data_IF_671531029950
#
_entry.id   IF_671531029950
#
_cell.length_a   1.000
_cell.length_b   1.000
_cell.length_c   1.000
_cell.angle_alpha   90.00
_cell.angle_beta   90.00
_cell.angle_gamma   90.00
#
_symmetry.space_group_name_H-M   'P 1'
#
loop_
_entity.id
_entity.type
_entity.pdbx_description
1 polymer ?
#
# COMPACT_ATOMS: atom_id res chain seq x y z
N UNK A 1 41.49 -53.04 -1.12
CA UNK A 1 42.35 -53.83 -1.90
C UNK A 1 41.08 -54.70 -2.94
N UNK A 2 41.28 -54.36 -4.49
CA UNK A 2 42.36 -53.74 -5.12
C UNK A 2 41.43 -53.35 -6.26
N UNK A 3 41.86 -52.22 -7.49
CA UNK A 3 41.71 -51.98 -8.57
C UNK A 3 41.18 -53.23 -9.46
N UNK A 4 40.11 -52.53 -10.46
CA UNK A 4 40.36 -52.26 -12.04
C UNK A 4 41.03 -52.34 -13.38
N UNK A 5 40.87 -52.68 -13.85
CA UNK A 5 40.80 -52.85 -15.33
C UNK A 5 39.82 -53.34 -16.40
N UNK A 6 38.90 -53.01 -17.70
CA UNK A 6 39.39 -52.03 -18.88
C UNK A 6 38.53 -51.43 -19.24
N UNK A 7 38.02 -50.24 -19.99
CA UNK A 7 39.05 -49.60 -20.81
C UNK A 7 39.51 -49.94 -22.25
N UNK A 8 39.06 -49.78 -23.20
CA UNK A 8 39.33 -48.06 -23.68
C UNK A 8 38.55 -47.85 -25.23
N UNK A 9 38.36 -46.47 -25.44
CA UNK A 9 38.66 -45.44 -26.71
C UNK A 9 37.23 -46.90 -27.87
N UNK A 10 36.98 -45.62 -28.98
CA UNK A 10 36.73 -44.18 -29.27
C UNK A 10 35.53 -44.29 -30.68
N UNK A 11 34.78 -43.16 -31.02
CA UNK A 11 35.24 -41.73 -30.64
C UNK A 11 33.78 -40.81 -31.03
N UNK A 12 34.16 -39.57 -30.44
CA UNK A 12 33.04 -38.25 -30.82
C UNK A 12 32.08 -38.27 -31.67
N UNK A 13 30.79 -37.76 -31.13
CA UNK A 13 30.29 -36.85 -32.22
C UNK A 13 29.21 -35.80 -30.89
N UNK A 14 29.20 -34.55 -30.97
CA UNK A 14 28.82 -33.54 -30.57
C UNK A 14 27.66 -33.65 -29.83
N UNK A 15 27.22 -33.63 -28.58
CA UNK A 15 26.01 -32.98 -27.99
C UNK A 15 26.01 -31.75 -27.29
N UNK A 16 24.74 -30.95 -27.84
CA UNK A 16 24.60 -29.89 -27.46
C UNK A 16 24.37 -29.30 -26.21
N UNK A 17 25.13 -29.18 -24.94
CA UNK A 17 24.75 -29.22 -23.89
C UNK A 17 23.93 -27.50 -23.80
N UNK A 18 22.61 -27.68 -23.72
CA UNK A 18 22.12 -26.52 -23.43
C UNK A 18 22.78 -25.53 -21.93
N UNK A 19 23.13 -24.33 -22.53
CA UNK A 19 23.51 -23.44 -21.55
C UNK A 19 22.49 -23.67 -19.77
N UNK A 20 22.76 -23.91 -19.16
CA UNK A 20 22.53 -23.26 -17.49
C UNK A 20 22.74 -21.97 -17.36
N UNK A 21 21.97 -20.76 -18.03
CA UNK A 21 22.19 -19.49 -17.65
C UNK A 21 22.32 -19.65 -15.92
N UNK A 22 23.76 -19.05 -15.69
CA UNK A 22 24.34 -18.70 -14.43
C UNK A 22 22.76 -17.40 -13.95
N UNK A 23 22.58 -17.66 -12.52
CA UNK A 23 22.25 -16.19 -12.20
C UNK A 23 22.46 -14.85 -12.32
N UNK A 24 22.23 -14.13 -12.66
CA UNK A 24 23.08 -13.10 -13.48
C UNK A 24 23.62 -12.42 -12.14
N UNK A 25 25.08 -12.52 -11.81
CA UNK A 25 25.43 -11.80 -10.90
C UNK A 25 25.71 -10.29 -10.86
N UNK A 26 25.44 -9.39 -9.99
CA UNK A 26 24.95 -8.01 -9.70
C UNK A 26 24.09 -7.70 -11.05
N UNK A 27 22.98 -7.58 -10.88
CA UNK A 27 22.15 -6.64 -12.00
C UNK A 27 23.11 -5.45 -12.32
N UNK A 28 22.85 -5.29 -13.95
CA UNK A 28 23.38 -3.68 -14.37
C UNK A 28 22.56 -2.50 -13.68
N UNK A 29 22.63 -1.51 -13.25
CA UNK A 29 21.77 -0.51 -12.31
C UNK A 29 20.88 -0.45 -12.94
N UNK A 30 19.25 -0.47 -11.96
CA UNK A 30 18.24 -0.29 -12.25
C UNK A 30 17.72 1.04 -12.34
N UNK A 31 18.64 1.61 -12.70
CA UNK A 31 18.01 3.49 -12.65
C UNK A 31 16.82 3.74 -13.78
N UNK A 32 15.60 3.54 -13.54
CA UNK A 32 14.51 4.18 -14.75
C UNK A 32 14.62 5.52 -14.51
N UNK A 33 15.26 6.41 -13.68
CA UNK A 33 15.86 8.38 -14.03
C UNK A 33 16.98 8.50 -14.68
N UNK A 34 17.59 7.03 -15.02
CA UNK A 34 18.91 7.22 -16.74
C UNK A 34 18.16 7.64 -17.92
N UNK A 35 17.41 7.67 -18.37
CA UNK A 35 16.68 7.79 -19.98
C UNK A 35 15.16 8.71 -19.52
N UNK A 36 15.14 9.15 -18.46
CA UNK A 36 14.46 10.43 -18.40
C UNK A 36 15.21 11.96 -18.71
N UNK A 37 14.77 12.39 -19.51
CA UNK A 37 14.62 14.05 -19.42
C UNK A 37 14.47 14.56 -18.81
N UNK A 38 15.18 15.20 -18.03
CA UNK A 38 14.48 16.04 -16.78
C UNK A 38 14.94 17.38 -16.59
N UNK A 39 14.86 18.44 -16.68
CA UNK A 39 15.83 20.00 -16.68
C UNK A 39 15.62 20.14 -14.80
N UNK A 40 15.81 18.96 -14.03
CA UNK A 40 15.62 19.21 -12.50
C UNK A 40 16.61 18.15 -12.03
N UNK A 41 17.04 18.49 -10.76
CA UNK A 41 17.66 17.68 -10.00
C UNK A 41 17.13 16.70 -9.09
N UNK A 42 18.04 15.40 -10.20
CA UNK A 42 17.49 14.05 -10.10
C UNK A 42 17.48 13.67 -8.51
N UNK A 43 18.12 13.99 -7.31
CA UNK A 43 18.67 14.33 -6.41
C UNK A 43 16.84 14.26 -5.41
N UNK A 44 15.63 15.23 -6.35
CA UNK A 44 14.63 15.47 -5.41
C UNK A 44 13.66 14.19 -5.97
N UNK A 45 14.09 13.37 -6.58
CA UNK A 45 13.24 12.03 -7.53
C UNK A 45 13.46 10.55 -6.88
N UNK A 46 14.14 10.79 -5.31
CA UNK A 46 14.73 9.51 -5.19
C UNK A 46 13.30 8.85 -4.28
N UNK A 47 12.20 8.59 -5.00
CA UNK A 47 11.24 7.64 -4.36
C UNK A 47 11.69 6.06 -4.61
N UNK A 48 11.38 5.60 -3.67
CA UNK A 48 11.46 4.25 -3.45
C UNK A 48 10.39 3.00 -4.74
N UNK A 49 9.72 4.00 -4.98
CA UNK A 49 8.59 3.13 -6.00
C UNK A 49 9.39 3.48 -7.31
N UNK A 50 10.08 4.03 -7.30
CA UNK A 50 10.88 4.30 -8.37
C UNK A 50 12.44 3.33 -8.55
N UNK A 51 13.04 3.91 -7.66
CA UNK A 51 14.67 3.00 -7.65
C UNK A 51 14.59 1.62 -6.43
N UNK A 52 13.46 1.26 -5.97
CA UNK A 52 13.72 0.20 -5.58
C UNK A 52 13.33 -0.87 -6.47
N UNK A 53 14.65 -1.80 -6.90
CA UNK A 53 14.07 -2.79 -8.17
C UNK A 53 12.76 -3.75 -8.19
N UNK A 54 12.74 -4.33 -6.59
CA UNK A 54 11.57 -4.63 -6.60
C UNK A 54 10.10 -4.66 -6.25
N UNK A 55 9.90 -3.47 -5.93
CA UNK A 55 8.92 -2.27 -6.03
C UNK A 55 8.68 -2.00 -7.46
N UNK A 56 9.38 -1.61 -8.36
CA UNK A 56 9.26 -1.07 -9.49
C UNK A 56 8.53 -2.98 -10.29
N UNK A 57 9.30 -3.33 -10.54
CA UNK A 57 8.91 -4.28 -11.05
C UNK A 57 7.40 -5.13 -10.87
N UNK A 58 7.16 -5.14 -9.04
CA UNK A 58 5.66 -5.55 -9.11
C UNK A 58 4.81 -4.34 -9.10
N UNK A 59 5.01 -3.28 -9.32
CA UNK A 59 4.52 -1.81 -10.13
C UNK A 59 3.96 -2.30 -11.62
N UNK A 60 5.09 -2.45 -11.95
CA UNK A 60 5.21 -3.05 -13.63
C UNK A 60 3.93 -4.05 -13.94
N UNK A 61 3.65 -4.88 -12.26
CA UNK A 61 3.39 -5.90 -12.55
C UNK A 61 1.39 -6.14 -12.17
N UNK A 62 1.16 -6.73 -13.48
CA UNK A 62 -0.42 -6.79 -13.63
C UNK A 62 -1.73 -7.45 -12.12
N UNK A 63 -0.79 -7.44 -11.23
CA UNK A 63 -1.53 -8.02 -9.99
C UNK A 63 -1.13 -6.19 -8.83
N UNK A 64 -0.78 -5.72 -9.40
CA UNK A 64 -0.55 -4.33 -8.77
C UNK A 64 -1.87 -3.46 -8.97
N UNK A 65 -2.47 -2.61 -7.87
CA UNK A 65 -3.21 -1.57 -7.68
C UNK A 65 -2.73 -0.23 -6.75
N UNK A 66 -2.33 0.69 -7.17
CA UNK A 66 -1.89 1.57 -6.22
C UNK A 66 -2.33 2.62 -7.02
N UNK A 67 -3.24 3.78 -6.37
CA UNK A 67 -3.35 4.75 -6.23
C UNK A 67 -2.62 5.54 -5.32
N UNK A 68 -1.60 6.60 -6.41
CA UNK A 68 -0.63 7.75 -5.90
C UNK A 68 -1.75 8.94 -6.00
N UNK A 69 -1.83 9.32 -4.50
CA UNK A 69 -2.29 10.80 -4.51
C UNK A 69 -1.04 11.50 -4.42
N UNK A 70 -1.02 12.36 -5.37
CA UNK A 70 -0.24 13.52 -5.21
C UNK A 70 -0.85 14.98 -4.66
N UNK A 71 0.22 15.14 -3.54
CA UNK A 71 0.07 16.33 -2.46
C UNK A 71 1.04 17.52 -2.52
N UNK A 72 0.87 18.50 -2.84
CA UNK A 72 2.00 19.68 -3.05
C UNK A 72 1.35 20.89 -4.32
N UNK A 73 1.62 22.42 -3.35
CA UNK A 73 0.93 23.21 -4.08
C UNK A 73 1.60 23.67 -5.54
N UNK A 74 1.12 24.48 -6.62
CA UNK A 74 1.66 24.90 -7.99
C UNK A 74 3.02 25.15 -7.87
N UNK A 75 3.48 24.72 -8.80
CA UNK A 75 5.35 25.06 -8.85
C UNK A 75 6.18 24.01 -7.95
N UNK A 76 5.53 23.38 -7.55
CA UNK A 76 6.19 22.45 -6.18
C UNK A 76 7.36 21.04 -6.92
N UNK A 77 6.68 20.34 -7.89
CA UNK A 77 7.13 19.59 -8.72
C UNK A 77 6.46 18.31 -9.15
N UNK A 78 4.92 18.67 -8.65
CA UNK A 78 4.27 17.57 -8.78
C UNK A 78 4.24 16.81 -10.60
N UNK A 79 4.04 17.77 -11.37
CA UNK A 79 4.07 16.97 -12.58
C UNK A 79 5.27 16.55 -13.20
N UNK A 80 6.23 17.05 -12.48
CA UNK A 80 7.33 16.51 -12.90
C UNK A 80 7.25 14.78 -12.49
N UNK A 81 6.86 14.53 -10.97
CA UNK A 81 6.74 13.68 -10.74
C UNK A 81 5.63 12.31 -11.00
N UNK A 82 4.56 13.16 -11.82
CA UNK A 82 3.53 12.21 -12.58
C UNK A 82 4.01 11.97 -13.98
N UNK A 83 4.85 12.53 -14.60
CA UNK A 83 5.65 12.32 -15.64
C UNK A 83 6.11 11.02 -15.88
N UNK A 84 6.95 10.91 -14.39
CA UNK A 84 8.12 9.74 -14.00
C UNK A 84 7.19 8.75 -14.23
N UNK A 85 5.81 8.98 -13.32
CA UNK A 85 4.95 7.34 -13.17
C UNK A 85 4.81 7.20 -14.32
N UNK A 86 3.73 8.20 -15.35
CA UNK A 86 3.79 8.02 -16.73
C UNK A 86 4.30 7.57 -17.47
N UNK A 87 5.71 7.94 -17.28
CA UNK A 87 6.79 6.76 -18.26
C UNK A 87 7.71 5.84 -17.74
N UNK A 88 7.01 5.47 -16.74
CA UNK A 88 7.89 4.58 -15.32
C UNK A 88 7.14 3.06 -15.56
N UNK A 89 5.82 3.64 -15.95
CA UNK A 89 4.89 2.35 -15.80
C UNK A 89 4.11 2.21 -17.07
N UNK A 90 3.30 1.24 -17.55
CA UNK A 90 2.75 0.43 -18.33
C UNK A 90 1.53 0.95 -18.57
N UNK A 91 1.06 0.94 -17.58
CA UNK A 91 -0.73 1.29 -17.56
C UNK A 91 -1.28 2.14 -16.57
N UNK A 92 -0.97 3.25 -16.75
CA UNK A 92 -1.58 4.73 -15.89
C UNK A 92 -2.56 5.43 -16.31
N UNK A 93 -3.24 5.85 -15.46
CA UNK A 93 -4.58 6.91 -15.58
C UNK A 93 -4.12 7.91 -14.64
N UNK A 94 -4.04 8.57 -15.01
CA UNK A 94 -3.41 10.66 -14.97
C UNK A 94 -5.19 10.77 -14.44
N UNK A 95 -5.42 11.56 -13.65
CA UNK A 95 -6.90 12.21 -13.09
C UNK A 95 -6.53 13.67 -12.45
N UNK A 96 -6.46 15.02 -13.36
CA UNK A 96 -6.25 15.72 -12.63
C UNK A 96 -7.91 16.78 -12.79
N UNK A 97 -7.49 17.64 -12.18
CA UNK A 97 -9.10 19.02 -12.07
C UNK A 97 -8.65 19.80 -13.01
N UNK A 98 -7.38 20.33 -13.27
CA UNK A 98 -6.87 21.23 -14.16
C UNK A 98 -7.20 21.01 -15.72
N UNK A 99 -7.13 19.33 -16.47
CA UNK A 99 -7.52 18.81 -17.32
C UNK A 99 -8.95 19.38 -17.72
N UNK A 100 -10.15 19.32 -17.11
CA UNK A 100 -11.15 19.54 -17.77
C UNK A 100 -10.94 21.29 -18.10
N UNK A 101 -9.57 22.43 -18.19
CA UNK A 101 -9.86 23.78 -18.27
C UNK A 101 -9.05 23.57 -19.50
N UNK A 102 -8.46 22.74 -20.22
CA UNK A 102 -7.61 22.79 -21.63
C UNK A 102 -8.53 22.41 -22.68
N UNK A 103 -8.46 23.19 -23.65
CA UNK A 103 -9.45 22.97 -24.99
C UNK A 103 -8.59 22.26 -25.70
N UNK A 104 -9.24 21.82 -27.10
CA UNK A 104 -8.91 21.05 -27.88
C UNK A 104 -7.37 21.48 -28.23
N UNK A 105 -7.39 22.37 -28.66
CA UNK A 105 -5.86 23.51 -29.21
C UNK A 105 -4.91 23.35 -28.33
N UNK A 106 -4.90 23.30 -26.75
CA UNK A 106 -4.10 22.69 -25.84
C UNK A 106 -4.43 24.62 -25.11
N UNK A 107 -4.99 25.01 -25.68
CA UNK A 107 -5.32 27.06 -24.70
C UNK A 107 -6.00 26.66 -23.09
N UNK A 108 -5.08 27.31 -22.10
CA UNK A 108 -5.70 26.66 -20.81
C UNK A 108 -6.85 28.28 -20.29
N UNK A 109 -7.85 27.25 -20.26
CA UNK A 109 -9.19 28.50 -19.97
C UNK A 109 -10.00 28.22 -18.47
N UNK A 110 -9.17 28.97 -17.74
CA UNK A 110 -9.55 28.84 -15.92
C UNK A 110 -11.30 29.64 -15.97
N UNK A 111 -11.93 28.82 -15.38
CA UNK A 111 -12.97 29.42 -14.67
C UNK A 111 -13.66 28.94 -13.43
N UNK A 112 -13.86 30.01 -12.28
CA UNK A 112 -13.94 29.04 -11.36
C UNK A 112 -15.18 28.89 -10.87
N UNK A 113 -16.35 29.24 -11.61
CA UNK A 113 -17.93 28.44 -11.87
C UNK A 113 -17.90 27.39 -12.44
N UNK A 114 -16.66 26.58 -13.18
CA UNK A 114 -16.70 25.33 -13.71
C UNK A 114 -15.99 24.62 -12.42
N UNK A 115 -15.36 24.90 -11.22
CA UNK A 115 -14.48 24.13 -10.65
C UNK A 115 -15.25 22.94 -9.77
N UNK A 116 -16.32 23.24 -9.81
CA UNK A 116 -16.69 22.22 -9.08
C UNK A 116 -17.04 20.77 -10.42
N UNK A 117 -17.47 21.05 -11.74
CA UNK A 117 -17.48 20.31 -12.40
C UNK A 117 -15.96 19.29 -12.92
N UNK A 118 -14.83 20.40 -12.78
CA UNK A 118 -14.12 19.76 -12.71
C UNK A 118 -13.32 19.02 -12.10
N UNK A 119 -13.55 19.21 -10.66
CA UNK A 119 -13.80 18.53 -9.40
C UNK A 119 -14.07 16.78 -9.66
N UNK A 120 -15.60 17.19 -10.19
CA UNK A 120 -16.18 15.72 -10.50
C UNK A 120 -16.02 14.87 -11.87
N UNK A 121 -15.48 16.02 -12.78
CA UNK A 121 -15.07 15.00 -13.52
C UNK A 121 -13.78 14.74 -13.47
N UNK A 122 -12.69 14.56 -12.57
CA UNK A 122 -11.26 14.57 -12.35
C UNK A 122 -12.06 12.45 -11.14
N UNK A 123 -13.06 13.48 -10.51
CA UNK A 123 -13.55 12.02 -9.57
C UNK A 123 -14.07 10.88 -10.64
N UNK A 124 -14.84 11.19 -11.75
CA UNK A 124 -15.46 10.21 -12.72
C UNK A 124 -14.68 9.66 -13.19
N UNK A 125 -13.36 9.89 -13.54
CA UNK A 125 -12.42 9.62 -14.30
C UNK A 125 -11.36 8.70 -13.54
N UNK A 126 -11.74 9.12 -12.24
CA UNK A 126 -10.25 8.33 -11.31
C UNK A 126 -11.53 6.64 -11.12
N UNK A 127 -12.95 7.01 -10.96
CA UNK A 127 -13.70 5.83 -10.72
C UNK A 127 -13.68 5.03 -12.02
N UNK A 128 -13.96 5.26 -13.05
CA UNK A 128 -13.36 4.81 -14.62
C UNK A 128 -12.38 3.85 -14.12
N UNK A 129 -11.23 4.42 -14.07
CA UNK A 129 -10.13 3.93 -14.41
C UNK A 129 -9.84 2.45 -12.71
N UNK A 130 -9.67 2.98 -11.72
CA UNK A 130 -10.65 2.11 -10.36
C UNK A 130 -11.30 0.94 -10.80
N UNK A 131 -12.37 1.20 -11.90
CA UNK A 131 -13.57 0.01 -12.25
C UNK A 131 -12.85 -0.80 -13.82
N UNK A 132 -11.99 0.02 -14.79
CA UNK A 132 -11.05 -0.86 -15.37
C UNK A 132 -10.13 -1.60 -14.70
N UNK A 133 -9.78 -1.69 -13.88
CA UNK A 133 -8.86 -2.10 -12.93
C UNK A 133 -7.25 -1.41 -13.34
N UNK A 134 -7.00 -0.40 -13.78
CA UNK A 134 -5.68 0.08 -13.87
C UNK A 134 -4.74 0.25 -12.99
N UNK A 135 -3.64 -0.17 -13.31
CA UNK A 135 -2.84 -0.64 -12.03
C UNK A 135 -2.03 0.45 -11.16
N UNK A 136 -2.04 1.58 -12.26
CA UNK A 136 -1.22 2.91 -11.70
C UNK A 136 -2.51 3.48 -11.71
N UNK A 137 -3.18 4.36 -10.58
CA UNK A 137 -3.98 5.74 -10.68
C UNK A 137 -3.45 6.72 -9.66
N UNK A 138 -3.03 7.60 -10.60
CA UNK A 138 -2.35 8.87 -10.03
C UNK A 138 -3.61 10.64 -10.57
N UNK A 139 -3.49 10.58 -8.59
CA UNK A 139 -4.27 12.24 -8.59
C UNK A 139 -3.43 13.36 -8.75
N UNK A 140 -3.07 14.07 -9.83
CA UNK A 140 -2.75 15.27 -9.52
C UNK A 140 -3.28 16.31 -9.72
N UNK A 141 -3.79 16.58 -8.36
CA UNK A 141 -4.16 17.93 -7.89
C UNK A 141 -3.38 18.07 -6.80
N UNK A 142 -3.69 19.16 -6.10
CA UNK A 142 -2.61 20.14 -5.20
C UNK A 142 -2.67 19.38 -4.11
N UNK A 143 -4.42 18.92 -3.76
CA UNK A 143 -4.54 17.92 -2.16
C UNK A 143 -3.89 18.67 -1.04
N UNK A 144 -4.00 19.90 -1.21
CA UNK A 144 -3.84 20.92 0.12
C UNK A 144 -4.44 20.58 1.19
N UNK A 145 -5.86 20.54 1.18
CA UNK A 145 -7.30 20.14 2.70
C UNK A 145 -6.90 18.65 2.31
N UNK A 146 -7.52 18.11 3.61
CA UNK A 146 -7.87 16.77 3.50
C UNK A 146 -9.40 16.38 3.54
N UNK A 147 -10.01 17.41 3.15
CA UNK A 147 -11.12 17.07 2.70
C UNK A 147 -11.23 17.14 0.91
N UNK A 148 -10.29 17.41 0.09
CA UNK A 148 -10.24 17.10 -0.90
C UNK A 148 -9.66 15.71 -1.38
N UNK A 149 -8.84 15.31 -0.17
CA UNK A 149 -8.17 13.67 -0.45
C UNK A 149 -9.11 12.56 -0.09
N UNK A 150 -10.51 13.34 0.54
CA UNK A 150 -10.87 11.92 1.43
C UNK A 150 -11.98 11.36 0.33
N UNK A 151 -12.50 11.75 -0.63
CA UNK A 151 -12.71 11.04 -2.11
C UNK A 151 -12.51 9.83 -2.28
N UNK A 152 -10.63 10.02 -3.14
CA UNK A 152 -9.74 9.16 -3.14
C UNK A 152 -9.40 8.09 -2.61
N UNK A 153 -9.19 8.33 -0.94
CA UNK A 153 -8.79 7.47 0.00
C UNK A 153 -9.84 6.34 0.01
N UNK A 154 -11.11 6.46 -0.36
CA UNK A 154 -12.29 6.36 0.15
C UNK A 154 -12.77 5.16 -1.27
N UNK A 155 -12.58 5.86 -2.51
CA UNK A 155 -12.65 4.99 -3.52
C UNK A 155 -11.71 4.25 -3.71
N UNK A 156 -10.24 4.48 -3.46
CA UNK A 156 -9.15 3.65 -3.32
C UNK A 156 -9.56 2.50 -2.30
N UNK A 157 -9.95 2.57 -1.40
CA UNK A 157 -10.20 1.56 -0.05
C UNK A 157 -11.05 0.54 -0.70
N UNK A 158 -12.13 0.82 -1.13
CA UNK A 158 -13.24 0.22 -1.86
C UNK A 158 -12.85 -0.60 -3.28
N UNK A 159 -12.11 -0.19 -3.87
CA UNK A 159 -11.82 -1.00 -5.32
C UNK A 159 -10.85 -1.60 -5.04
N UNK A 160 -10.29 -1.60 -3.95
CA UNK A 160 -9.01 -2.61 -3.89
C UNK A 160 -7.51 -1.90 -3.68
N UNK A 161 -7.48 -0.99 -4.33
CA UNK A 161 -6.07 -0.32 -4.26
C UNK A 161 -5.36 0.85 -2.73
N UNK A 162 -3.74 -0.05 -3.04
CA UNK A 162 -3.03 0.50 -2.43
C UNK A 162 -3.16 1.93 -2.20
N UNK A 163 -3.05 3.27 -1.32
CA UNK A 163 -3.17 4.83 -1.12
C UNK A 163 -1.85 5.19 -0.70
N UNK A 164 -1.06 5.72 -1.51
CA UNK A 164 0.09 6.10 -1.50
C UNK A 164 0.66 7.77 -1.39
N UNK A 165 0.38 8.38 -0.88
CA UNK A 165 0.18 10.09 -0.86
C UNK A 165 2.13 10.45 -0.96
N UNK A 166 2.26 11.18 -2.17
CA UNK A 166 3.48 11.54 -2.83
C UNK A 166 3.27 12.97 -2.46
N UNK A 167 4.43 13.44 -1.62
CA UNK A 167 4.72 14.78 -1.56
C UNK A 167 6.14 15.18 -2.68
N UNK A 168 6.18 15.77 -3.33
CA UNK A 168 7.55 16.73 -4.02
C UNK A 168 8.81 17.10 -2.85
N UNK A 169 9.70 16.30 -3.45
CA UNK A 169 11.19 16.20 -2.35
C UNK A 169 11.88 17.68 -2.30
N UNK A 170 11.19 18.77 -3.26
CA UNK A 170 11.94 20.05 -3.39
C UNK A 170 11.82 20.57 -2.39
N UNK A 171 13.17 21.32 -2.04
CA UNK A 171 13.43 22.30 -0.69
C UNK A 171 12.61 23.16 -0.67
N UNK A 172 11.92 23.93 -1.90
CA UNK A 172 10.82 25.29 -1.88
C UNK A 172 9.61 25.23 -2.10
N UNK A 173 9.28 23.30 -1.93
CA UNK A 173 8.25 22.85 -1.78
C UNK A 173 6.84 23.78 -1.01
N UNK A 174 7.38 24.45 -0.39
CA UNK A 174 6.40 25.05 1.02
C UNK A 174 6.96 26.78 0.88
N UNK A 175 7.95 27.67 -0.52
CA UNK A 175 8.04 28.59 -0.21
C UNK A 175 7.35 29.61 -1.33
N UNK A 176 6.16 30.22 -1.19
CA UNK A 176 5.29 30.70 -1.83
C UNK A 176 6.11 31.41 -2.96
N UNK A 177 7.06 32.45 -2.66
CA UNK A 177 8.06 33.18 -3.38
C UNK A 177 8.96 32.06 -4.72
N UNK A 178 9.29 31.24 -4.63
CA UNK A 178 9.88 30.56 -5.29
C UNK A 178 8.98 29.21 -6.11
N UNK A 179 7.31 29.36 -5.24
CA UNK A 179 6.59 28.67 -6.04
C UNK A 179 6.03 29.84 -7.35
N UNK A 180 6.06 30.80 -6.84
CA UNK A 180 5.06 31.75 -7.73
C UNK A 180 5.65 31.33 -9.06
N UNK A 181 7.24 32.02 -9.14
CA UNK A 181 8.61 31.85 -10.16
C UNK A 181 8.09 30.36 -10.69
N UNK A 182 7.73 29.28 -10.17
CA UNK A 182 7.71 28.02 -10.96
C UNK A 182 6.20 27.73 -11.75
N UNK A 183 5.20 28.15 -11.23
CA UNK A 183 4.09 27.73 -11.40
C UNK A 183 3.39 28.43 -13.00
N UNK A 184 2.66 27.61 -13.66
CA UNK A 184 2.48 27.33 -15.14
C UNK A 184 1.51 28.63 -15.19
N UNK A 185 0.72 28.58 -14.25
CA UNK A 185 -0.87 28.81 -13.71
C UNK A 185 -0.51 30.51 -13.89
N UNK A 186 0.68 31.11 -13.67
CA UNK A 186 0.79 32.94 -13.46
C UNK A 186 0.31 32.71 -11.83
N UNK A 187 0.06 32.15 -11.12
CA UNK A 187 -0.92 31.97 -9.42
C UNK A 187 0.31 33.02 -8.73
N UNK A 188 -0.55 34.05 -8.06
CA UNK A 188 0.51 35.29 -7.74
C UNK A 188 1.40 34.69 -6.02
N UNK A 189 2.31 34.97 -5.79
CA UNK A 189 2.60 34.82 -4.41
C UNK A 189 1.99 35.09 -3.36
N UNK A 190 0.46 35.96 -2.89
CA UNK A 190 -0.33 36.04 -1.78
C UNK A 190 -1.13 34.85 -1.81
N UNK A 191 -1.96 34.64 -3.39
CA UNK A 191 -2.38 33.36 -3.64
C UNK A 191 -1.84 31.93 -2.81
N UNK A 192 -0.23 31.85 -2.87
CA UNK A 192 0.78 31.09 -2.74
C UNK A 192 0.72 30.68 -1.15
N UNK A 193 1.15 32.30 -0.45
CA UNK A 193 0.94 32.09 0.48
C UNK A 193 0.00 31.42 1.33
N UNK A 194 -1.42 32.04 1.04
CA UNK A 194 -2.88 31.85 1.89
C UNK A 194 -2.36 29.96 1.40
N UNK A 195 -2.79 29.32 0.42
CA UNK A 195 -2.94 27.96 0.09
C UNK A 195 -1.12 27.26 1.10
N UNK A 196 0.01 28.23 1.48
CA UNK A 196 0.48 27.27 2.41
C UNK A 196 0.31 27.28 3.47
N UNK A 197 -0.28 28.87 3.80
CA UNK A 197 -1.15 28.17 5.92
C UNK A 197 -2.15 27.59 5.55
N UNK A 198 -3.09 27.11 4.55
CA UNK A 198 -4.10 26.47 4.54
C UNK A 198 -3.31 24.81 4.26
N UNK A 199 -2.60 24.48 3.75
CA UNK A 199 -1.65 23.27 3.99
C UNK A 199 -1.73 22.26 5.39
N UNK A 200 -2.99 21.34 5.54
CA UNK A 200 -3.17 20.41 6.23
C UNK A 200 -1.68 19.50 6.46
N UNK A 201 -1.58 18.97 7.56
CA UNK A 201 -0.86 17.67 8.50
C UNK A 201 -1.78 16.43 7.99
N UNK A 202 -1.94 15.66 7.11
CA UNK A 202 -2.50 14.34 7.02
C UNK A 202 -2.15 12.89 7.19
N UNK A 203 -2.42 13.16 8.72
CA UNK A 203 -1.63 11.57 9.60
C UNK A 203 -2.43 10.78 9.08
N UNK A 204 -2.43 9.74 8.90
CA UNK A 204 -3.69 8.34 8.15
C UNK A 204 -4.10 8.20 10.12
N UNK A 205 -5.17 6.83 9.16
CA UNK A 205 -5.69 6.14 10.39
C UNK A 205 -4.62 4.86 11.29
N UNK A 206 -3.64 4.65 9.94
CA UNK A 206 -2.79 3.64 10.53
C UNK A 206 -1.80 3.66 9.15
N UNK A 207 -0.50 3.08 9.45
CA UNK A 207 0.46 2.76 8.56
C UNK A 207 0.39 1.22 8.42
N UNK A 208 0.56 0.66 7.21
CA UNK A 208 0.84 -1.04 7.21
C UNK A 208 0.90 -1.28 6.13
N UNK A 209 1.83 -2.28 5.89
CA UNK A 209 1.89 -3.18 4.52
C UNK A 209 0.35 -3.91 4.38
N UNK A 210 -0.05 -3.69 2.94
CA UNK A 210 -0.98 -4.08 2.04
C UNK A 210 -0.72 -5.01 1.38
N UNK A 211 -1.64 -6.57 1.53
CA UNK A 211 -1.27 -7.56 0.64
C UNK A 211 -2.23 -7.39 -0.55
N UNK A 212 -2.19 -7.34 -2.08
CA UNK A 212 -2.36 -7.48 -2.99
C UNK A 212 -4.18 -8.00 -2.71
N UNK A 213 -4.89 -7.99 -3.67
CA UNK A 213 -6.23 -8.27 -4.01
C UNK A 213 -6.19 -10.22 -4.05
N UNK A 214 -5.26 -10.69 -4.85
CA UNK A 214 -4.82 -12.21 -4.89
C UNK A 214 -4.64 -12.44 -3.86
N UNK A 215 -3.36 -12.08 -3.17
CA UNK A 215 -2.74 -12.61 -1.86
C UNK A 215 -3.58 -12.75 -0.94
N UNK A 216 -4.90 -11.54 -1.07
CA UNK A 216 -5.33 -11.72 0.44
C UNK A 216 -6.86 -12.76 -0.10
N UNK A 217 -7.00 -12.57 -1.22
CA UNK A 217 -8.25 -13.83 -1.31
C UNK A 217 -7.30 -15.41 -0.95
N UNK A 218 -6.29 -15.52 -1.23
CA UNK A 218 -6.02 -16.78 -1.30
C UNK A 218 -5.50 -17.16 0.20
N UNK A 219 -5.01 -16.43 0.95
CA UNK A 219 -4.30 -16.38 2.38
C UNK A 219 -6.29 -17.02 3.11
N UNK A 220 -7.22 -15.74 2.76
CA UNK A 220 -8.43 -16.01 3.52
C UNK A 220 -9.30 -17.16 3.10
N UNK A 221 -8.84 -17.87 1.63
CA UNK A 221 -8.96 -19.54 1.16
C UNK A 221 -8.10 -20.44 2.16
N UNK A 222 -6.97 -19.90 2.54
CA UNK A 222 -6.28 -20.64 3.25
C UNK A 222 -6.76 -21.17 4.87
N UNK A 223 -7.09 -19.78 5.35
CA UNK A 223 -7.47 -19.39 6.49
C UNK A 223 -8.87 -19.78 7.27
N UNK A 224 -9.79 -19.85 6.27
CA UNK A 224 -10.97 -20.40 6.41
C UNK A 224 -11.19 -21.86 6.31
N UNK A 225 -10.08 -22.60 5.49
CA UNK A 225 -10.17 -23.69 5.33
C UNK A 225 -9.45 -24.74 7.08
N UNK A 226 -8.46 -24.03 7.41
CA UNK A 226 -7.93 -23.77 8.40
C UNK A 226 -9.00 -24.10 9.72
N UNK A 227 -9.71 -23.05 9.43
CA UNK A 227 -10.77 -22.71 11.02
C UNK A 227 -12.08 -23.65 10.50
N UNK A 228 -12.38 -23.99 9.13
CA UNK A 228 -13.17 -25.42 9.53
C UNK A 228 -12.82 -26.32 9.55
N UNK A 229 -11.45 -27.04 9.55
CA UNK A 229 -11.01 -27.77 10.16
C UNK A 229 -11.39 -28.06 11.48
N UNK A 230 -10.37 -26.88 12.63
CA UNK A 230 -10.40 -26.78 13.72
C UNK A 230 -11.74 -26.77 14.12
N UNK A 231 -13.12 -26.22 13.39
CA UNK A 231 -14.21 -26.63 13.81
C UNK A 231 -14.77 -27.96 14.59
N UNK A 232 -14.37 -28.63 13.27
CA UNK A 232 -14.24 -30.29 13.72
C UNK A 232 -13.34 -30.96 14.76
N UNK A 233 -12.13 -30.34 14.72
CA UNK A 233 -11.38 -31.51 15.44
C UNK A 233 -11.02 -30.65 16.79
N UNK A 234 -11.41 -29.85 16.85
CA UNK A 234 -11.36 -28.82 17.86
C UNK A 234 -13.28 -28.76 19.10
N UNK A 235 -13.55 -29.68 19.61
CA UNK A 235 -15.29 -29.41 20.00
C UNK A 235 -15.05 -28.37 21.04
N UNK A 236 -14.01 -28.14 21.96
CA UNK A 236 -14.15 -26.72 22.89
C UNK A 236 -14.22 -25.73 22.31
N UNK A 237 -13.52 -25.10 20.93
CA UNK A 237 -13.55 -23.89 20.20
C UNK A 237 -14.67 -23.37 19.73
N UNK A 238 -15.49 -24.74 18.79
CA UNK A 238 -16.61 -24.69 18.80
C UNK A 238 -17.95 -24.42 19.66
N UNK A 239 -17.76 -25.08 20.10
CA UNK A 239 -18.48 -24.62 21.85
C UNK A 239 -18.31 -23.18 22.48
N UNK A 240 -17.31 -23.31 22.53
CA UNK A 240 -17.35 -21.17 22.96
C UNK A 240 -17.58 -20.85 22.16
N UNK A 241 -17.65 -20.58 21.22
CA UNK A 241 -17.61 -20.06 19.63
C UNK A 241 -19.33 -19.78 19.66
N UNK A 242 -20.03 -20.67 19.49
CA UNK A 242 -21.58 -20.86 20.15
C UNK A 242 -22.52 -20.24 21.00
N UNK A 243 -21.54 -19.94 22.66
CA UNK A 243 -21.51 -19.73 23.70
C UNK A 243 -21.57 -17.91 23.08
N UNK A 244 -20.40 -17.49 22.97
CA UNK A 244 -20.41 -16.29 22.36
C UNK A 244 -21.37 -15.37 21.89
N UNK A 245 -22.21 -16.35 20.73
CA UNK A 245 -23.28 -16.16 19.55
C UNK A 245 -24.93 -16.11 20.71
N UNK A 246 -24.80 -16.70 21.89
CA UNK A 246 -25.55 -16.92 22.82
C UNK A 246 -26.51 -18.06 22.35
N UNK A 247 -26.03 -19.08 21.49
CA UNK A 247 -26.38 -20.29 21.24
C UNK A 247 -26.17 -21.31 21.66
N UNK A 248 -27.33 -22.29 22.29
CA UNK A 248 -27.10 -23.96 23.15
C UNK A 248 -26.89 -24.48 21.87
N UNK A 249 -25.75 -25.15 22.13
CA UNK A 249 -25.62 -26.41 20.91
C UNK A 249 -26.51 -27.33 21.50
N UNK A 250 -27.56 -27.74 22.33
CA UNK A 250 -28.55 -28.96 22.54
C UNK A 250 -29.95 -28.33 21.33
N UNK A 251 -29.59 -27.58 21.09
CA UNK A 251 -30.94 -26.96 20.52
C UNK A 251 -30.80 -26.65 18.89
N UNK A 252 -29.17 -27.29 18.39
CA UNK A 252 -28.94 -27.40 16.97
C UNK A 252 -28.02 -28.52 17.02
N UNK A 253 -28.46 -28.67 14.94
CA UNK A 253 -27.63 -30.00 14.68
C UNK A 253 -26.13 -29.76 14.15
N UNK A 254 -25.35 -30.95 14.52
CA UNK A 254 -23.76 -30.60 14.06
C UNK A 254 -23.34 -29.71 12.99
N UNK A 255 -24.39 -29.54 11.88
CA UNK A 255 -24.67 -29.07 10.37
C UNK A 255 -24.87 -27.89 10.46
N UNK A 256 -25.98 -27.61 11.49
CA UNK A 256 -26.29 -26.34 11.73
C UNK A 256 -25.04 -25.42 12.11
N UNK A 257 -24.89 -25.88 13.25
CA UNK A 257 -23.66 -25.09 14.05
C UNK A 257 -22.21 -25.01 12.88
N UNK A 258 -22.23 -25.85 11.99
CA UNK A 258 -20.82 -25.75 11.14
C UNK A 258 -21.33 -24.53 10.36
N UNK A 259 -22.42 -24.69 9.86
CA UNK A 259 -23.08 -23.27 8.68
C UNK A 259 -22.87 -21.90 9.35
N UNK A 260 -23.49 -21.98 10.47
CA UNK A 260 -23.32 -20.81 11.59
C UNK A 260 -22.06 -20.36 11.87
N UNK A 261 -21.25 -21.26 12.17
CA UNK A 261 -19.90 -20.78 12.79
C UNK A 261 -18.88 -20.51 11.33
N UNK A 262 -19.43 -21.25 9.68
CA UNK A 262 -18.83 -20.68 9.19
C UNK A 262 -18.63 -19.25 8.41
N UNK A 263 -20.07 -18.54 9.08
CA UNK A 263 -20.47 -17.62 8.47
C UNK A 263 -19.70 -16.34 9.51
N UNK A 264 -19.12 -16.66 11.04
CA UNK A 264 -19.29 -16.05 11.92
C UNK A 264 -17.92 -15.13 11.67
N UNK A 265 -16.69 -15.25 11.08
CA UNK A 265 -15.52 -14.59 10.28
C UNK A 265 -16.06 -14.14 9.45
N UNK A 266 -16.78 -14.31 8.52
CA UNK A 266 -17.35 -13.55 7.44
C UNK A 266 -17.06 -12.46 7.27
N UNK A 267 -17.27 -12.02 5.98
CA UNK A 267 -16.78 -10.63 5.42
C UNK A 267 -17.41 -9.70 5.07
N UNK A 268 -18.98 -9.73 5.86
CA UNK A 268 -20.03 -8.91 5.51
C UNK A 268 -19.27 -7.55 5.99
N UNK A 269 -20.01 -6.83 5.31
CA UNK A 269 -19.74 -5.12 5.63
C UNK A 269 -18.45 -5.12 5.43
N UNK A 270 -16.80 -5.46 5.31
CA UNK A 270 -15.83 -5.31 5.16
C UNK A 270 -16.13 -3.84 3.63
N UNK A 271 -15.13 -2.70 3.65
CA UNK A 271 -15.43 -1.73 3.15
C UNK A 271 -14.17 -1.88 1.60
N UNK A 272 -13.17 -3.09 2.46
CA UNK A 272 -12.10 -2.93 1.71
C UNK A 272 -11.22 -4.61 1.42
N UNK A 273 -11.54 -5.61 -0.07
CA UNK A 273 -11.17 -6.41 -0.19
C UNK A 273 -10.05 -6.95 0.04
N UNK A 274 -8.47 -5.72 0.57
CA UNK A 274 -7.58 -6.51 0.74
C UNK A 274 -7.02 -6.22 2.59
N UNK A 275 -6.27 -7.70 2.37
CA UNK A 275 -5.45 -7.92 3.73
C UNK A 275 -4.50 -6.74 4.02
N UNK A 276 -4.38 -6.69 5.18
CA UNK A 276 -3.09 -5.84 5.31
C UNK A 276 -2.72 -6.22 6.85
N UNK A 277 -1.34 -5.79 7.04
CA UNK A 277 -0.29 -6.06 8.45
C UNK A 277 -0.14 -4.75 9.21
N UNK A 278 -1.13 -4.04 10.11
CA UNK A 278 -0.59 -3.06 10.62
C UNK A 278 0.86 -2.47 11.48
N UNK A 279 1.11 -1.60 11.08
CA UNK A 279 2.64 -1.50 11.55
C UNK A 279 2.76 -0.45 12.25
N UNK A 280 1.71 0.64 12.04
CA UNK A 280 1.49 1.58 13.35
C UNK A 280 0.03 2.16 13.36
N UNK A 281 -0.88 1.80 14.15
CA UNK A 281 -2.26 2.53 14.67
C UNK A 281 -1.98 4.17 14.55
N UNK A 282 -2.63 4.87 14.54
CA UNK A 282 -2.24 6.37 14.01
C UNK A 282 -3.62 7.16 14.63
N UNK A 283 -4.55 6.80 14.90
CA UNK A 283 -6.22 7.56 14.78
C UNK A 283 -6.41 8.55 14.31
N UNK A 284 -5.97 8.86 13.20
CA UNK A 284 -5.65 10.04 12.51
C UNK A 284 -4.63 11.50 12.98
N UNK A 285 -3.85 10.63 13.97
CA UNK A 285 -3.16 11.55 14.55
C UNK A 285 -3.48 11.92 16.32
N UNK A 286 -4.37 10.87 16.96
CA UNK A 286 -4.95 11.07 18.07
C UNK A 286 -4.19 9.90 19.02
N UNK A 287 -3.82 8.74 18.64
CA UNK A 287 -3.16 7.53 19.05
C UNK A 287 -1.62 8.42 19.80
N UNK A 288 -1.21 7.27 20.62
CA UNK A 288 0.28 7.85 21.59
C UNK A 288 1.34 7.62 20.26
N UNK A 289 2.22 8.46 20.42
CA UNK A 289 3.26 8.74 19.46
C UNK A 289 3.05 8.86 17.72
N UNK A 290 1.74 9.17 17.42
CA UNK A 290 1.51 8.82 16.15
C UNK A 290 2.04 10.12 14.92
N UNK A 291 2.08 11.47 15.98
CA UNK A 291 2.94 12.28 15.08
C UNK A 291 4.46 12.29 15.00
N UNK A 292 5.16 11.75 15.93
CA UNK A 292 6.49 11.43 15.78
C UNK A 292 6.74 10.08 15.25
N UNK A 293 6.13 8.90 15.03
CA UNK A 293 5.89 7.85 14.14
C UNK A 293 5.40 8.70 12.38
N UNK A 294 4.54 9.16 12.41
CA UNK A 294 4.33 10.10 11.22
C UNK A 294 5.87 11.06 10.54
N UNK A 295 6.52 11.63 11.79
CA UNK A 295 7.54 12.50 10.69
C UNK A 295 9.03 12.00 10.40
N UNK A 296 8.92 10.24 11.30
CA UNK A 296 10.48 9.20 10.64
C UNK A 296 10.43 9.62 9.52
N UNK A 297 11.75 9.59 9.31
CA UNK A 297 11.93 9.51 7.85
C UNK A 297 12.60 8.67 7.19
N UNK A 298 12.48 7.57 7.77
CA UNK A 298 12.44 6.21 7.10
C UNK A 298 10.84 4.91 7.26
N UNK A 299 10.06 6.10 8.33
CA UNK A 299 8.57 5.38 7.90
C UNK A 299 8.34 6.16 6.38
N UNK A 300 8.80 7.35 6.43
CA UNK A 300 7.89 8.30 5.14
C UNK A 300 8.68 8.39 3.65
N UNK A 301 10.08 7.41 4.14
CA UNK A 301 10.73 7.26 2.62
C UNK A 301 10.64 5.23 2.32
N UNK A 302 9.90 5.11 3.15
CA UNK A 302 9.11 3.66 2.83
C UNK A 302 8.00 3.66 2.21
N UNK A 303 7.29 4.82 2.19
CA UNK A 303 6.09 4.81 1.91
C UNK A 303 5.83 4.64 0.21
N UNK A 304 5.54 3.33 0.09
CA UNK A 304 4.99 2.80 -1.47
C UNK A 304 5.87 1.60 -1.60
N UNK A 305 6.88 1.34 -0.92
CA UNK A 305 8.17 0.38 -1.14
C UNK A 305 7.29 -0.75 -0.82
N UNK A 306 7.40 -2.07 -1.35
CA UNK A 306 7.23 -3.52 -1.15
C UNK A 306 7.83 -3.97 -0.13
N UNK A 307 7.58 -5.28 0.70
CA UNK A 307 7.81 -6.20 1.66
C UNK A 307 7.27 -7.51 1.74
N UNK A 308 8.37 -8.07 1.80
CA UNK A 308 8.11 -9.45 1.35
C UNK A 308 8.30 -9.69 2.99
N UNK A 309 6.54 -10.59 4.15
CA UNK A 309 6.80 -10.58 5.26
C UNK A 309 6.11 -12.44 5.32
N UNK A 310 6.82 -12.80 6.42
CA UNK A 310 6.41 -14.10 6.26
C UNK A 310 5.03 -14.73 7.35
N UNK A 311 4.26 -15.08 6.73
CA UNK A 311 3.22 -15.90 7.76
C UNK A 311 3.95 -17.13 8.74
N UNK A 312 3.80 -17.27 9.80
CA UNK A 312 4.16 -18.39 10.98
C UNK A 312 2.92 -19.07 11.59
N UNK A 313 2.27 -18.19 11.42
CA UNK A 313 1.03 -19.06 12.05
C UNK A 313 -0.38 -18.68 11.80
N UNK A 314 -1.42 -19.33 12.28
CA UNK A 314 -2.93 -18.42 12.11
C UNK A 314 -3.24 -18.93 14.28
N UNK A 315 -3.90 -17.15 14.10
CA UNK A 315 -4.58 -17.19 15.56
C UNK A 315 -6.10 -17.01 15.77
N UNK A 316 -6.84 -18.00 16.15
CA UNK A 316 -7.94 -18.15 16.20
C UNK A 316 -8.33 -17.78 17.67
N UNK A 317 -9.27 -16.70 17.92
CA UNK A 317 -10.27 -16.78 19.58
C UNK A 317 -11.85 -16.78 18.74
N UNK A 318 -12.40 -16.43 20.40
CA UNK A 318 -13.51 -16.06 20.22
C UNK A 318 -13.95 -14.90 19.52
N UNK A 319 -12.87 -13.99 19.19
CA UNK A 319 -13.76 -12.66 18.84
C UNK A 319 -13.42 -12.15 17.53
N UNK A 320 -11.69 -13.09 16.87
CA UNK A 320 -10.92 -12.39 15.68
C UNK A 320 -10.37 -13.96 15.48
N UNK A 321 -10.16 -13.91 14.31
CA UNK A 321 -9.19 -14.82 13.18
C UNK A 321 -8.20 -13.99 12.79
N UNK A 322 -6.78 -14.17 13.05
CA UNK A 322 -5.88 -13.19 12.92
C UNK A 322 -4.43 -13.84 12.16
N UNK A 323 -3.21 -14.01 11.76
CA UNK A 323 -2.41 -13.80 11.39
C UNK A 323 -0.93 -13.81 11.81
N UNK A 324 -0.53 -15.06 12.57
CA UNK A 324 0.80 -14.00 12.54
C UNK A 324 1.97 -14.19 11.86
N UNK A 325 2.97 -13.13 11.74
CA UNK A 325 3.36 -12.69 10.82
C UNK A 325 4.83 -12.36 11.29
N UNK A 326 6.05 -12.75 11.20
CA UNK A 326 7.65 -12.23 11.30
C UNK A 326 7.85 -11.24 10.54
N UNK A 327 8.46 -10.64 10.56
CA UNK A 327 9.01 -9.56 10.14
C UNK A 327 10.32 -9.78 9.57
N UNK A 328 10.61 -9.45 8.49
CA UNK A 328 12.22 -8.89 8.23
C UNK A 328 12.45 -7.66 8.99
N UNK A 329 14.70 -7.55 9.16
CA UNK A 329 14.86 -6.86 9.45
C UNK A 329 14.79 -5.03 9.11
N UNK A 330 14.45 -5.17 7.82
CA UNK A 330 13.86 -3.42 7.28
C UNK A 330 12.73 -3.20 7.50
N UNK A 331 11.15 -4.44 7.70
CA UNK A 331 10.21 -4.39 8.22
C UNK A 331 10.23 -3.99 9.78
N UNK A 332 10.85 -4.57 10.55
CA UNK A 332 10.94 -4.68 11.95
C UNK A 332 11.14 -3.04 12.18
N UNK A 333 12.19 -2.52 12.00
CA UNK A 333 12.25 -0.85 12.27
C UNK A 333 11.15 0.10 12.14
N UNK A 334 10.22 -0.04 11.10
CA UNK A 334 9.05 0.54 10.92
C UNK A 334 7.62 -0.47 12.04
N UNK A 335 7.80 -0.87 12.93
CA UNK A 335 7.06 -1.46 13.25
C UNK A 335 6.77 -1.01 14.72
N UNK A 336 6.07 -0.15 15.14
CA UNK A 336 5.47 0.04 16.54
C UNK A 336 4.37 0.16 17.30
N UNK A 337 4.41 -0.58 18.50
CA UNK A 337 2.91 -0.74 19.45
C UNK A 337 3.74 0.46 20.45
N UNK A 338 3.16 1.09 20.57
CA UNK A 338 3.73 1.87 22.27
C UNK A 338 2.50 1.25 22.91
N UNK A 339 1.29 1.42 22.41
CA UNK A 339 0.22 0.78 23.42
C UNK A 339 0.46 -0.35 23.99
N UNK A 340 1.52 -1.33 23.93
CA UNK A 340 1.84 -2.79 24.32
C UNK A 340 3.07 -2.74 25.42
N UNK A 341 3.59 -1.57 25.50
CA UNK A 341 4.81 -1.26 26.10
C UNK A 341 3.89 -0.61 27.68
N UNK A 342 3.00 -0.28 27.36
CA UNK A 342 2.01 0.24 28.40
C UNK A 342 1.22 -0.87 29.13
N UNK A 343 0.67 -2.09 28.40
CA UNK A 343 -0.14 -2.74 28.75
C UNK A 343 1.18 -3.53 30.00
N UNK A 344 2.10 -3.95 29.52
CA UNK A 344 3.59 -4.61 30.59
C UNK A 344 3.75 -3.51 31.77
N UNK A 345 3.06 -2.45 31.92
CA UNK A 345 2.88 -1.36 32.83
C UNK A 345 1.73 -1.78 34.23
N UNK A 346 1.02 -2.55 33.33
CA UNK A 346 -0.39 -2.16 33.65
C UNK A 346 -0.36 -3.81 34.36
N UNK A 347 0.08 -4.92 33.94
CA UNK A 347 0.40 -6.01 33.84
C UNK A 347 1.28 -6.38 35.18
N UNK A 348 2.09 -5.34 35.70
CA UNK A 348 3.27 -5.65 36.07
C UNK A 348 2.86 -5.96 37.74
N UNK A 349 1.67 -5.11 37.48
CA UNK A 349 0.73 -5.32 39.54
C UNK A 349 -0.29 -6.11 39.27
N UNK A 350 0.07 -7.06 38.50
CA UNK A 350 -0.76 -8.34 38.63
C UNK A 350 -0.69 -9.65 37.86
N UNK A 351 0.72 -10.21 38.92
CA UNK A 351 1.41 -11.10 38.50
C UNK A 351 0.97 -12.35 39.55
N UNK A 352 -0.41 -12.83 39.15
CA UNK A 352 -0.99 -13.70 40.01
C UNK A 352 -1.85 -14.59 38.74
N UNK A 353 -2.30 -14.43 38.00
CA UNK A 353 -3.01 -15.34 36.87
C UNK A 353 -2.40 -15.26 35.85
N UNK A 354 -1.65 -16.81 35.54
CA UNK A 354 -1.13 -17.34 34.55
C UNK A 354 -0.34 -18.56 34.88
N UNK A 355 -1.07 -19.74 35.58
CA UNK A 355 -0.68 -21.14 35.71
C UNK A 355 -1.87 -21.74 35.90
N UNK A 356 -2.25 -22.29 34.84
CA UNK A 356 -3.29 -23.39 34.78
C UNK A 356 -3.93 -23.60 33.72
#
# INVERSE_FOLDING_TARGET
DTSFTECTANTNVTRNRKKTEKLPQKSSLFDPLENIDVCYDKGYLNYVFLLDGNTYQYLNGRESKVMFIMRGLSGSGKSTIVKLLESSFKDVAVCSADNYFYSQDGSYNWNEQLLTAAHDDCQNKAKQACQDKVSVVVIDNTNVRKWEVNFYVNLANVSGYVVVMVMPKTPWRMNPIELAKRNKHGMAVDVLKKKVQMFDDIIPAYYAWFLNERKSEILLKIVTKIYEECLVKLPGLRESLLKELNIKSEHISKEMAGRILSSYFSQEGKKSPLLHCTAKFCGRGKAVKSLDYHKRPDVQNSCGQVFDLTITGIVITNKTMSVRVSLNPQASTLFQRPEEEEWGKTNSSSNDFLEK
#
